data_IF_204467765695
#
_entry.id   IF_204467765695
#
_cell.length_a   1.000
_cell.length_b   1.000
_cell.length_c   1.000
_cell.angle_alpha   90.00
_cell.angle_beta   90.00
_cell.angle_gamma   90.00
#
_symmetry.space_group_name_H-M   'P 1'
#
loop_
_entity.id
_entity.type
_entity.pdbx_description
1 polymer ?
#
# COMPACT_ATOMS: atom_id res chain seq x y z
N UNK A 1 5.19 -15.89 5.62
CA UNK A 1 4.44 -15.36 4.48
C UNK A 1 5.59 -14.14 4.35
N UNK A 2 5.07 -13.53 2.69
CA UNK A 2 6.20 -12.44 2.37
C UNK A 2 5.46 -11.59 3.32
N UNK A 3 4.66 -11.11 3.65
CA UNK A 3 4.71 -9.92 4.45
C UNK A 3 5.18 -9.79 5.96
N UNK A 4 5.40 -10.96 6.14
CA UNK A 4 6.49 -10.96 7.33
C UNK A 4 7.71 -10.54 7.57
N UNK A 5 7.89 -10.15 6.00
CA UNK A 5 9.27 -9.68 5.90
C UNK A 5 9.43 -8.29 6.19
N UNK A 6 8.40 -7.94 5.90
CA UNK A 6 7.59 -6.18 5.81
C UNK A 6 7.08 -5.75 6.57
N UNK A 7 6.92 -6.84 7.98
CA UNK A 7 6.42 -6.42 9.01
C UNK A 7 6.59 -6.64 10.52
N UNK A 8 7.15 -5.89 11.72
CA UNK A 8 7.31 -6.29 12.84
C UNK A 8 6.26 -7.40 13.32
N UNK A 9 6.83 -8.00 14.64
CA UNK A 9 6.06 -9.24 14.89
C UNK A 9 4.48 -8.62 15.78
N UNK A 10 4.09 -7.34 16.12
CA UNK A 10 2.92 -6.99 16.39
C UNK A 10 2.34 -6.96 15.52
N UNK A 11 2.83 -5.94 14.41
CA UNK A 11 1.98 -6.33 12.96
C UNK A 11 1.64 -7.40 12.12
N UNK A 12 2.51 -8.31 12.57
CA UNK A 12 2.24 -9.50 11.92
C UNK A 12 0.89 -10.29 12.58
N UNK A 13 0.83 -9.99 13.60
CA UNK A 13 0.20 -10.51 14.77
C UNK A 13 -1.64 -9.51 14.28
N UNK A 14 -1.70 -8.87 13.99
CA UNK A 14 -2.84 -7.79 13.61
C UNK A 14 -2.79 -8.12 12.35
N UNK A 15 -2.37 -8.07 10.82
CA UNK A 15 -2.37 -8.72 9.68
C UNK A 15 -3.36 -9.83 9.69
N UNK A 16 -3.39 -10.55 10.74
CA UNK A 16 -3.63 -11.86 10.78
C UNK A 16 -5.20 -12.03 11.12
N UNK A 17 -5.44 -10.56 12.37
CA UNK A 17 -6.36 -10.23 12.59
C UNK A 17 -7.96 -9.42 11.80
N UNK A 18 -6.82 -9.27 10.47
CA UNK A 18 -7.89 -8.24 9.66
C UNK A 18 -7.83 -9.11 8.33
N UNK A 19 -7.16 -9.92 8.04
CA UNK A 19 -7.42 -10.70 7.06
C UNK A 19 -7.08 -11.97 6.81
N UNK A 20 -7.78 -13.14 6.34
CA UNK A 20 -7.79 -14.96 6.38
C UNK A 20 -6.48 -14.98 6.06
N UNK A 21 -6.00 -16.21 6.64
CA UNK A 21 -4.84 -17.25 5.57
C UNK A 21 -4.95 -17.30 4.49
N UNK A 22 -6.15 -17.64 3.62
CA UNK A 22 -6.48 -17.81 2.64
C UNK A 22 -6.02 -16.77 1.27
N UNK A 23 -6.43 -16.11 1.61
CA UNK A 23 -5.89 -14.45 1.23
C UNK A 23 -4.77 -13.89 1.29
N UNK A 24 -4.11 -14.13 2.23
CA UNK A 24 -2.83 -14.09 2.68
C UNK A 24 -1.67 -14.93 2.45
N UNK A 25 -1.88 -16.21 2.09
CA UNK A 25 -1.41 -16.96 1.00
C UNK A 25 -1.40 -16.71 -0.32
N UNK A 26 -2.27 -16.29 -0.68
CA UNK A 26 -2.97 -16.41 -2.32
C UNK A 26 -2.06 -14.91 -2.93
N UNK A 27 -1.38 -14.15 -1.63
CA UNK A 27 -0.68 -12.82 -2.24
C UNK A 27 0.67 -13.30 -3.49
N UNK A 28 0.27 -12.78 -4.76
CA UNK A 28 1.71 -12.34 -6.01
C UNK A 28 2.73 -11.65 -5.38
N UNK A 29 3.82 -12.76 -5.12
CA UNK A 29 5.18 -12.01 -4.54
C UNK A 29 5.61 -11.02 -5.10
N UNK A 30 5.50 -10.91 -6.51
CA UNK A 30 5.47 -10.28 -7.54
C UNK A 30 5.30 -8.58 -7.32
N UNK A 31 3.82 -9.06 -7.43
CA UNK A 31 3.56 -7.71 -8.15
C UNK A 31 3.60 -6.72 -6.75
N UNK A 32 3.55 -8.10 -5.29
CA UNK A 32 3.39 -6.91 -4.07
C UNK A 32 4.98 -5.94 -4.29
N UNK A 33 5.68 -6.64 -4.66
CA UNK A 33 7.12 -6.57 -4.23
C UNK A 33 6.82 -4.78 -5.14
N UNK A 34 6.36 -4.93 -6.53
CA UNK A 34 6.68 -3.63 -7.83
C UNK A 34 5.70 -2.94 -6.91
N UNK A 35 4.78 -3.02 -6.56
CA UNK A 35 3.62 -1.93 -5.48
C UNK A 35 4.60 -1.05 -4.46
N UNK A 36 5.04 -2.07 -3.33
CA UNK A 36 5.61 -1.73 -2.43
C UNK A 36 7.09 -0.86 -3.12
N UNK A 37 7.51 -1.44 -4.12
CA UNK A 37 8.95 -0.22 -4.86
C UNK A 37 8.20 0.79 -5.26
N UNK A 38 7.05 1.33 -5.46
CA UNK A 38 6.38 2.22 -6.28
C UNK A 38 6.11 3.04 -5.03
N UNK A 39 5.80 2.93 -3.90
CA UNK A 39 5.50 3.84 -2.62
C UNK A 39 7.10 4.23 -1.76
N UNK A 40 7.78 3.42 -1.90
CA UNK A 40 9.34 3.82 -1.91
C UNK A 40 9.91 4.58 -2.30
N UNK A 41 9.70 4.45 -4.12
CA UNK A 41 9.59 5.50 -4.94
C UNK A 41 9.20 6.68 -4.66
N UNK A 42 8.24 6.94 -3.93
CA UNK A 42 7.78 7.82 -4.03
C UNK A 42 7.56 8.64 -2.61
N UNK A 43 8.38 8.11 -1.51
CA UNK A 43 8.89 8.68 -0.25
C UNK A 43 8.03 8.53 -0.01
N UNK A 44 6.98 7.36 0.45
CA UNK A 44 6.09 6.80 2.01
C UNK A 44 6.86 6.26 2.61
N UNK A 45 6.99 6.82 3.60
CA UNK A 45 7.37 6.12 5.23
C UNK A 45 6.60 5.52 6.20
N UNK A 46 4.95 5.48 5.72
CA UNK A 46 4.32 4.61 6.76
C UNK A 46 3.70 3.03 5.83
N UNK A 47 4.67 2.79 4.97
CA UNK A 47 4.35 1.58 4.17
C UNK A 47 3.87 0.35 4.78
N UNK A 48 3.99 0.15 6.06
CA UNK A 48 3.62 -0.93 7.05
C UNK A 48 2.43 -0.32 7.77
N UNK A 49 2.28 0.67 7.30
CA UNK A 49 0.23 1.19 7.65
C UNK A 49 0.24 0.56 6.60
N UNK A 50 0.02 1.41 5.24
CA UNK A 50 -0.58 0.90 3.98
C UNK A 50 -1.04 -0.77 4.36
N UNK A 51 0.02 -1.56 4.16
CA UNK A 51 -0.11 -2.62 4.40
C UNK A 51 -0.67 -3.75 5.48
N UNK A 52 -1.28 -3.04 6.43
CA UNK A 52 -2.45 -3.59 7.71
C UNK A 52 -3.45 -2.91 7.72
N UNK A 53 -3.33 -1.65 6.45
CA UNK A 53 -5.16 -1.50 6.45
C UNK A 53 -5.39 -1.28 5.36
N UNK A 54 -5.20 -1.46 4.35
CA UNK A 54 -5.39 -1.51 2.42
C UNK A 54 -4.35 -2.52 1.88
N UNK A 55 -3.86 -3.80 2.23
CA UNK A 55 -3.19 -4.70 1.77
C UNK A 55 -3.80 -4.82 0.44
N UNK A 56 -5.01 -4.77 0.03
CA UNK A 56 -6.09 -5.07 -1.35
C UNK A 56 -5.14 -4.19 -2.76
N UNK A 57 -4.39 -2.93 -1.96
CA UNK A 57 -3.67 -1.82 -3.23
C UNK A 57 -1.97 -3.08 -3.54
N UNK A 58 -1.66 -3.82 -3.15
CA UNK A 58 -0.64 -4.76 -3.19
C UNK A 58 -1.04 -5.71 -4.39
N UNK A 59 -2.23 -5.48 -4.57
CA UNK A 59 -3.00 -7.04 -5.09
C UNK A 59 -3.35 -6.02 -7.10
N UNK A 60 -2.89 -4.46 -7.30
CA UNK A 60 -3.54 -3.57 -7.74
C UNK A 60 -2.49 -3.91 -9.10
N UNK A 61 -2.65 -3.99 -10.25
CA UNK A 61 -1.90 -3.31 -10.98
C UNK A 61 -0.74 -2.36 -11.10
N UNK A 62 0.68 -2.49 -10.74
CA UNK A 62 1.60 -1.74 -10.25
C UNK A 62 1.75 -0.36 -11.19
N UNK A 63 1.23 -0.18 -12.72
CA UNK A 63 0.99 0.96 -13.25
C UNK A 63 0.07 1.91 -13.07
N UNK A 64 -0.76 1.03 -12.92
CA UNK A 64 -2.33 1.90 -11.83
C UNK A 64 -2.19 2.35 -10.93
N UNK A 65 -1.10 2.10 -9.63
CA UNK A 65 -1.02 2.73 -8.62
C UNK A 65 0.53 3.57 -8.86
N UNK A 66 1.04 3.68 -10.07
CA UNK A 66 2.49 4.52 -9.82
C UNK A 66 1.38 5.86 -10.72
N UNK A 67 0.36 5.38 -11.96
CA UNK A 67 -0.08 6.69 -12.19
C UNK A 67 -1.45 7.31 -11.03
N UNK A 68 -2.00 6.39 -10.19
CA UNK A 68 -2.74 7.24 -9.47
C UNK A 68 -1.64 7.88 -7.98
N UNK A 69 -0.89 7.94 -7.80
CA UNK A 69 0.07 8.11 -7.16
C UNK A 69 0.69 10.11 -7.89
N UNK A 70 0.92 9.53 -8.84
CA UNK A 70 1.10 10.85 -9.53
C UNK A 70 0.37 11.83 -9.59
N UNK A 71 -1.24 11.56 -9.44
CA UNK A 71 -2.44 11.91 -9.95
C UNK A 71 -2.59 12.63 -8.35
N UNK A 72 -2.32 11.99 -7.10
CA UNK A 72 -2.68 12.50 -5.75
C UNK A 72 -1.16 13.57 -5.68
N UNK A 73 -0.47 13.51 -6.19
CA UNK A 73 0.91 14.31 -5.96
C UNK A 73 0.67 15.19 -6.34
N UNK A 74 -0.05 15.64 -7.76
CA UNK A 74 -0.93 16.67 -8.45
C UNK A 74 -1.38 17.48 -8.11
N UNK A 75 -2.59 16.95 -7.58
CA UNK A 75 -3.65 17.40 -6.72
C UNK A 75 -3.53 18.04 -5.30
N UNK A 76 -2.23 17.24 -4.61
CA UNK A 76 -2.40 17.15 -3.31
C UNK A 76 -0.74 18.48 -3.23
N UNK A 77 -0.18 18.37 -4.05
CA UNK A 77 0.93 18.92 -4.22
C UNK A 77 2.63 18.48 -3.95
N UNK A 78 3.55 19.67 -3.26
CA UNK A 78 5.28 19.19 -2.79
C UNK A 78 4.79 18.12 -1.55
N UNK A 79 4.35 18.26 -0.85
CA UNK A 79 3.99 17.43 0.59
C UNK A 79 2.80 16.74 1.04
N UNK A 80 2.33 16.01 -0.73
CA UNK A 80 1.08 14.85 -0.62
C UNK A 80 1.46 13.49 0.22
N UNK A 81 2.83 13.26 0.69
CA UNK A 81 2.84 12.10 1.22
C UNK A 81 2.47 12.08 2.64
N UNK A 82 3.30 13.36 3.34
CA UNK A 82 2.87 13.76 4.69
C UNK A 82 0.92 14.24 4.68
N UNK A 83 0.12 14.78 3.76
CA UNK A 83 -1.01 14.87 3.52
C UNK A 83 -1.78 13.33 3.52
N UNK A 84 -1.53 12.68 2.65
CA UNK A 84 -1.92 11.13 2.72
C UNK A 84 -1.29 10.23 4.27
N UNK A 85 -0.18 10.46 4.73
CA UNK A 85 0.56 10.01 6.12
C UNK A 85 -0.86 10.46 7.36
N UNK A 86 -1.58 12.03 7.63
CA UNK A 86 -2.29 12.50 8.05
C UNK A 86 -3.60 11.70 7.99
N UNK A 87 -4.10 11.80 6.62
CA UNK A 87 -5.27 11.36 6.31
C UNK A 87 -5.29 9.69 4.74
N UNK A 88 -5.30 8.66 5.69
CA UNK A 88 -4.70 7.62 4.69
C UNK A 88 -6.36 7.54 3.79
N UNK A 89 -7.47 8.35 3.73
CA UNK A 89 -8.51 7.76 2.90
C UNK A 89 -8.07 8.41 1.53
N UNK A 90 -7.29 9.22 1.31
CA UNK A 90 -6.73 9.20 -0.02
C UNK A 90 -6.16 8.64 -0.86
N UNK A 91 -5.80 7.33 0.04
CA UNK A 91 -5.28 6.01 -0.82
C UNK A 91 -6.50 5.51 -1.49
N UNK A 92 -8.00 5.42 -1.19
CA UNK A 92 -8.99 5.16 -1.52
C UNK A 92 -9.33 5.36 -3.15
N UNK A 93 -8.66 6.87 -4.02
CA UNK A 93 -8.72 6.80 -4.78
C UNK A 93 -7.89 6.16 -5.72
N UNK A 94 -7.01 5.47 -5.20
CA UNK A 94 -6.24 4.65 -6.21
C UNK A 94 -6.50 3.03 -6.63
N UNK A 95 -8.20 2.72 -5.74
CA UNK A 95 -8.78 1.63 -6.21
C UNK A 95 -9.76 1.77 -7.77
N UNK A 96 -10.01 3.66 -7.92
CA UNK A 96 -10.78 3.69 -9.07
C UNK A 96 -10.35 3.91 -9.88
N UNK A 97 -11.50 3.35 -10.75
CA UNK A 97 -10.72 3.08 -12.49
C UNK A 97 -11.20 4.58 -12.67
N UNK A 98 -9.98 4.75 -13.84
CA UNK A 98 -10.13 5.81 -14.76
C UNK A 98 -10.48 5.19 -15.96
#
# INVERSE_FOLDING_TARGET
>A
MIIDQYLDFVKQELIREVYDEEFLRSIDLENFLEVYRIFEKYGFYFIDDIILNDLELFLEDPSKIESGILKLKDELGPDFVKKIGIDMRYLEQLYDEN
#
